data_IF_974153291999
#
_entry.id   IF_974153291999
#
_cell.length_a   1.000
_cell.length_b   1.000
_cell.length_c   1.000
_cell.angle_alpha   90.00
_cell.angle_beta   90.00
_cell.angle_gamma   90.00
#
_symmetry.space_group_name_H-M   'P 1'
#
loop_
_entity.id
_entity.type
_entity.pdbx_description
1 polymer ?
#
# COMPACT_ATOMS: atom_id res chain seq x y z
N UNK A 1 -20.32 -21.05 10.01
CA UNK A 1 -19.85 -20.17 10.30
C UNK A 1 -20.32 -19.67 10.19
N UNK A 2 -20.19 -19.07 10.09
CA UNK A 2 -20.15 -18.47 9.86
C UNK A 2 -19.62 -17.11 9.46
N UNK A 3 -19.04 -17.55 9.62
CA UNK A 3 -18.59 -16.07 9.75
C UNK A 3 -19.25 -15.11 9.47
N UNK A 4 -18.67 -15.87 8.68
CA UNK A 4 -18.86 -14.63 8.27
C UNK A 4 -19.48 -13.92 8.39
N UNK A 5 -19.73 -13.87 8.38
CA UNK A 5 -20.29 -12.61 8.47
C UNK A 5 -19.76 -12.17 8.59
N UNK A 6 -18.56 -12.04 9.52
CA UNK A 6 -17.72 -11.07 10.01
C UNK A 6 -18.10 -9.51 9.16
N UNK A 7 -18.65 -9.94 7.79
CA UNK A 7 -19.15 -8.76 7.14
C UNK A 7 -18.01 -7.54 6.96
N UNK A 8 -18.65 -6.69 6.29
CA UNK A 8 -17.90 -5.70 5.38
C UNK A 8 -17.08 -5.07 6.49
N UNK A 9 -17.97 -4.43 7.54
CA UNK A 9 -17.51 -3.53 8.52
C UNK A 9 -16.08 -3.89 9.51
N UNK A 10 -16.01 -5.47 9.10
CA UNK A 10 -14.73 -6.18 9.96
C UNK A 10 -13.21 -6.17 10.00
N UNK A 11 -13.25 -5.29 8.73
CA UNK A 11 -11.87 -4.81 8.20
C UNK A 11 -11.18 -6.18 7.88
N UNK A 12 -9.24 -6.06 7.95
CA UNK A 12 -8.91 -7.31 7.25
C UNK A 12 -8.79 -7.78 8.78
N UNK A 13 -8.59 -9.34 8.15
CA UNK A 13 -8.19 -10.55 9.05
C UNK A 13 -7.06 -10.27 9.81
N UNK A 14 -6.71 -10.87 10.47
CA UNK A 14 -5.54 -10.89 11.24
C UNK A 14 -4.41 -11.90 10.16
N UNK A 15 -4.88 -12.73 9.71
CA UNK A 15 -3.95 -13.71 8.85
C UNK A 15 -3.23 -12.49 8.10
N UNK A 16 -4.73 -11.39 7.11
CA UNK A 16 -4.08 -10.51 6.44
C UNK A 16 -2.99 -9.89 6.87
N UNK A 17 -3.52 -9.18 8.44
CA UNK A 17 -2.38 -8.33 8.57
C UNK A 17 -1.02 -8.64 8.86
N UNK A 18 -1.16 -10.12 9.39
CA UNK A 18 -0.04 -10.51 9.85
C UNK A 18 1.17 -10.96 8.20
N UNK A 19 0.64 -11.77 7.24
CA UNK A 19 0.94 -12.06 5.81
C UNK A 19 1.23 -10.89 5.70
N UNK A 20 0.63 -9.47 5.80
CA UNK A 20 1.22 -8.49 4.84
C UNK A 20 2.37 -7.49 5.48
N UNK A 21 2.39 -7.68 6.85
CA UNK A 21 3.54 -7.44 7.70
C UNK A 21 5.22 -8.29 7.63
N UNK A 22 4.44 -9.16 7.23
CA UNK A 22 5.72 -10.29 6.74
C UNK A 22 6.19 -10.02 5.26
N UNK A 23 5.40 -9.46 4.35
CA UNK A 23 5.56 -9.09 2.63
C UNK A 23 6.32 -7.48 3.23
N UNK A 24 5.71 -6.69 3.87
CA UNK A 24 6.77 -5.43 4.41
C UNK A 24 7.96 -5.61 4.60
N UNK A 25 8.11 -6.70 5.63
CA UNK A 25 9.56 -6.95 6.28
C UNK A 25 10.53 -7.53 4.95
N UNK A 26 9.81 -8.69 4.07
CA UNK A 26 10.72 -9.10 2.84
C UNK A 26 11.01 -7.77 1.90
N UNK A 27 9.94 -7.06 1.69
CA UNK A 27 10.22 -5.85 0.73
C UNK A 27 11.32 -5.25 1.25
N UNK A 28 11.54 -4.66 2.34
CA UNK A 28 12.37 -4.03 2.91
C UNK A 28 13.91 -4.63 2.66
N UNK A 29 13.87 -5.97 3.21
CA UNK A 29 14.96 -6.22 2.78
C UNK A 29 15.53 -6.65 1.50
N UNK A 30 14.55 -6.63 0.78
CA UNK A 30 15.24 -7.00 -0.79
C UNK A 30 15.26 -5.63 -1.43
N UNK A 31 14.99 -4.41 -0.62
CA UNK A 31 15.15 -2.82 -1.24
C UNK A 31 16.72 -2.53 -0.15
N UNK A 32 16.79 -3.09 0.95
CA UNK A 32 18.13 -3.02 1.28
C UNK A 32 19.60 -3.76 1.11
N UNK A 33 18.74 -4.71 0.56
CA UNK A 33 20.41 -5.39 -0.60
C UNK A 33 20.23 -5.33 -2.17
N UNK A 34 19.08 -5.20 -3.06
CA UNK A 34 19.14 -5.41 -4.02
C UNK A 34 19.90 -4.27 -5.00
N UNK A 35 20.89 -4.40 -5.88
CA UNK A 35 21.52 -4.03 -7.23
C UNK A 35 20.46 -3.40 -8.30
N UNK A 36 19.59 -2.62 -8.53
CA UNK A 36 19.09 -3.04 -9.54
C UNK A 36 19.69 -2.26 -10.48
N UNK A 37 19.50 -2.88 -12.03
CA UNK A 37 19.79 -2.56 -13.45
C UNK A 37 19.43 -1.49 -14.17
N UNK A 38 17.95 -1.46 -13.73
CA UNK A 38 16.73 0.02 -14.30
C UNK A 38 17.28 1.14 -13.95
N UNK A 39 17.94 2.22 -14.70
CA UNK A 39 18.87 3.33 -14.79
C UNK A 39 17.69 4.10 -13.86
N UNK A 40 16.18 4.07 -13.62
CA UNK A 40 15.56 4.79 -12.85
C UNK A 40 15.78 4.17 -11.35
N UNK A 41 16.09 3.17 -11.27
CA UNK A 41 16.20 2.46 -9.64
C UNK A 41 17.93 2.59 -9.13
N UNK A 42 19.13 3.55 -10.06
CA UNK A 42 20.26 3.06 -9.18
C UNK A 42 20.27 3.80 -8.07
N UNK A 43 19.72 5.06 -7.79
CA UNK A 43 19.83 6.06 -6.91
C UNK A 43 18.55 5.65 -6.02
N UNK A 44 18.13 4.10 -5.77
CA UNK A 44 17.14 4.49 -4.79
C UNK A 44 16.67 4.23 -4.09
N UNK A 45 16.08 5.23 -3.12
CA UNK A 45 15.98 5.20 -1.21
C UNK A 45 14.28 5.19 -1.54
N UNK A 46 14.20 4.11 -0.88
CA UNK A 46 12.79 3.58 -0.31
C UNK A 46 12.39 3.07 0.74
N UNK A 47 11.37 3.45 1.23
CA UNK A 47 10.74 3.01 2.42
C UNK A 47 9.05 2.53 2.35
N UNK A 48 9.19 1.20 2.48
CA UNK A 48 8.06 0.67 2.16
C UNK A 48 7.10 1.04 4.16
N UNK A 49 6.42 1.86 3.65
CA UNK A 49 5.22 2.76 4.46
C UNK A 49 4.41 1.51 5.04
N UNK A 50 3.82 0.74 4.70
CA UNK A 50 2.53 -0.02 5.01
C UNK A 50 2.51 -1.05 3.62
N UNK A 51 1.88 -2.55 3.73
CA UNK A 51 1.34 -3.25 2.82
C UNK A 51 0.35 -3.50 3.51
N UNK A 52 -0.74 -3.73 2.42
CA UNK A 52 -2.29 -3.95 2.85
C UNK A 52 -2.29 -5.31 2.14
N UNK A 53 -2.86 -6.56 2.59
CA UNK A 53 -3.43 -7.28 1.52
C UNK A 53 -4.83 -7.72 1.48
N UNK A 54 -4.78 -8.01 0.16
CA UNK A 54 -6.24 -8.84 -0.07
C UNK A 54 -6.95 -9.84 0.70
N UNK A 55 -8.05 -9.71 0.18
CA UNK A 55 -8.70 -10.92 1.86
C UNK A 55 -8.06 -12.48 1.09
N UNK A 56 -7.94 -12.38 -0.25
CA UNK A 56 -7.48 -13.69 -0.82
C UNK A 56 -5.94 -14.21 -1.10
N UNK A 57 -5.09 -12.91 -0.26
CA UNK A 57 -3.77 -12.88 -0.28
C UNK A 57 -3.29 -12.63 -1.36
N UNK A 58 -3.89 -12.75 -2.90
CA UNK A 58 -3.42 -12.56 -4.01
C UNK A 58 -2.95 -11.60 -4.62
N UNK A 59 -3.60 -10.39 -4.27
CA UNK A 59 -2.78 -8.91 -4.20
C UNK A 59 -2.44 -8.20 -3.28
N UNK A 60 -0.85 -7.66 -2.97
CA UNK A 60 -0.53 -6.80 -1.73
C UNK A 60 -0.15 -5.42 -2.41
N UNK A 61 -0.92 -4.51 -2.12
CA UNK A 61 -0.37 -2.95 -2.13
C UNK A 61 0.79 -2.36 -1.21
N UNK A 62 1.65 -2.16 -1.76
CA UNK A 62 2.83 -1.67 -0.59
C UNK A 62 2.96 -0.03 -0.90
N UNK A 63 3.00 0.89 0.18
CA UNK A 63 2.64 2.04 0.06
C UNK A 63 4.47 2.72 0.40
N UNK A 64 4.81 3.10 -0.09
CA UNK A 64 6.19 3.94 -0.32
C UNK A 64 6.65 4.90 -0.34
N UNK A 65 7.48 5.38 0.67
CA UNK A 65 8.04 7.01 0.53
C UNK A 65 9.38 6.97 -0.22
N UNK A 66 9.60 7.96 -0.44
CA UNK A 66 11.43 8.26 -0.92
C UNK A 66 12.12 8.41 0.57
N UNK A 67 13.23 9.56 0.52
CA UNK A 67 13.88 9.96 1.75
C UNK A 67 13.46 10.98 2.41
N UNK A 68 12.54 11.24 3.43
CA UNK A 68 11.56 12.31 3.87
C UNK A 68 10.63 12.59 3.04
N UNK A 69 10.08 12.14 1.84
CA UNK A 69 9.63 12.91 0.93
C UNK A 69 8.75 11.82 0.58
N UNK A 70 7.94 12.17 -0.39
CA UNK A 70 7.11 11.06 -1.70
C UNK A 70 8.53 10.84 -2.96
N UNK A 71 8.31 9.64 -2.77
CA UNK A 71 8.94 8.90 -4.17
C UNK A 71 8.78 9.62 -5.54
N UNK A 72 9.62 9.75 -5.94
CA UNK A 72 9.95 10.48 -7.16
C UNK A 72 8.89 9.77 -8.37
N UNK A 73 8.26 10.08 -9.69
CA UNK A 73 7.43 9.18 -10.17
C UNK A 73 8.18 8.17 -11.16
N UNK A 74 8.89 8.60 -11.60
CA UNK A 74 10.15 8.15 -12.08
C UNK A 74 10.37 6.66 -11.45
N UNK A 75 10.44 6.46 -9.91
CA UNK A 75 11.14 5.54 -9.31
C UNK A 75 9.70 4.65 -9.04
N UNK A 76 8.68 5.70 -9.11
CA UNK A 76 7.42 4.76 -8.42
C UNK A 76 7.22 3.48 -9.69
N UNK A 77 7.28 4.02 -11.16
CA UNK A 77 7.02 3.10 -12.45
C UNK A 77 7.77 2.66 -12.42
N UNK A 78 9.23 2.30 -11.92
CA UNK A 78 10.60 1.44 -12.01
C UNK A 78 9.93 0.70 -11.56
N UNK A 79 9.76 0.70 -10.10
CA UNK A 79 9.25 -0.55 -8.95
C UNK A 79 7.97 -1.35 -9.99
N UNK A 80 7.00 -0.43 -10.23
CA UNK A 80 5.94 -1.44 -11.17
C UNK A 80 6.92 -2.02 -11.98
N UNK A 81 7.56 -2.13 -12.77
CA UNK A 81 8.22 -2.60 -14.09
C UNK A 81 8.89 -3.52 -13.70
N UNK A 82 9.52 -3.52 -12.02
CA UNK A 82 10.57 -4.58 -11.30
C UNK A 82 9.03 -5.70 -10.30
N UNK A 83 8.55 -5.17 -10.13
CA UNK A 83 7.90 -6.43 -9.60
C UNK A 83 7.31 -7.60 -10.02
N UNK A 84 7.43 -7.56 -11.02
CA UNK A 84 7.38 -9.56 -10.98
C UNK A 84 8.54 -10.14 -10.25
N UNK A 85 9.84 -9.35 -10.47
CA UNK A 85 10.93 -9.95 -10.22
C UNK A 85 10.89 -9.91 -8.26
N UNK A 86 10.59 -8.85 -7.93
CA UNK A 86 10.41 -8.86 -6.52
C UNK A 86 9.38 -9.47 -5.97
N UNK A 87 8.36 -10.21 -6.64
CA UNK A 87 6.96 -11.20 -6.46
C UNK A 87 8.33 -11.83 -6.50
N UNK A 88 8.81 -12.53 -7.35
CA UNK A 88 9.60 -13.46 -6.90
C UNK A 88 10.79 -13.62 -5.45
N UNK A 89 11.08 -12.49 -5.50
CA UNK A 89 11.96 -12.47 -3.96
C UNK A 89 11.67 -12.65 -2.68
N UNK A 90 10.14 -11.86 -2.71
CA UNK A 90 8.86 -11.84 -1.53
C UNK A 90 8.38 -13.61 -1.48
N UNK A 91 8.85 -14.20 -2.39
CA UNK A 91 8.20 -15.62 -2.48
C UNK A 91 9.13 -16.55 -1.88
N UNK A 92 10.26 -16.09 -1.50
CA UNK A 92 11.57 -16.79 -1.17
C UNK A 92 11.34 -16.78 0.39
N UNK A 93 11.06 -15.93 0.65
CA UNK A 93 10.98 -15.60 1.97
C UNK A 93 9.39 -15.77 3.12
N UNK A 94 8.35 -15.44 2.50
CA UNK A 94 7.26 -15.87 2.94
C UNK A 94 6.29 -16.99 2.37
N UNK A 95 6.01 -17.62 3.19
CA UNK A 95 5.14 -18.69 3.12
C UNK A 95 3.64 -18.61 2.58
N UNK A 96 3.79 -18.23 0.95
CA UNK A 96 2.32 -18.46 0.80
C UNK A 96 2.10 -19.72 -0.26
N UNK A 97 0.87 -20.11 -0.27
CA UNK A 97 0.21 -20.93 -1.60
C UNK A 97 1.29 -20.58 -2.70
N UNK A 98 0.59 -19.19 -3.12
CA UNK A 98 1.39 -18.49 -4.69
C UNK A 98 1.78 -17.09 -3.75
N UNK A 99 2.70 -17.14 -4.49
CA UNK A 99 3.36 -15.77 -4.87
C UNK A 99 2.03 -14.32 -5.47
N UNK A 100 2.04 -13.59 -3.81
CA UNK A 100 0.49 -12.39 -5.02
C UNK A 100 1.73 -11.66 -5.77
N UNK A 101 0.32 -10.72 -6.29
CA UNK A 101 0.88 -9.78 -6.94
C UNK A 101 1.50 -8.41 -6.35
N UNK A 102 2.08 -7.87 -6.60
CA UNK A 102 2.42 -6.32 -5.52
C UNK A 102 2.22 -5.22 -6.46
N UNK A 103 1.49 -4.61 -6.09
CA UNK A 103 1.70 -3.26 -6.39
C UNK A 103 1.73 -2.10 -5.69
N UNK A 104 2.63 -1.35 -5.77
CA UNK A 104 3.11 0.27 -5.72
C UNK A 104 2.38 1.42 -5.60
N UNK A 105 2.28 1.67 -4.35
CA UNK A 105 1.91 3.06 -4.28
C UNK A 105 2.21 4.16 -3.87
N UNK A 106 2.42 5.90 -3.85
CA UNK A 106 2.69 6.21 -2.76
C UNK A 106 2.34 6.32 -1.48
N UNK A 107 2.70 6.63 -0.67
CA UNK A 107 2.40 6.78 1.09
C UNK A 107 1.25 7.43 1.13
N UNK A 108 1.41 8.62 0.26
CA UNK A 108 0.19 10.07 -0.30
C UNK A 108 -0.99 9.38 -0.17
N UNK A 109 -1.21 8.30 -0.61
CA UNK A 109 -2.59 7.63 -1.15
C UNK A 109 -2.85 6.73 0.06
N UNK A 110 -1.82 5.51 0.77
CA UNK A 110 -2.36 5.77 2.13
C UNK A 110 -2.93 6.70 2.87
N UNK A 111 -2.30 7.63 3.52
CA UNK A 111 -2.74 8.45 4.43
C UNK A 111 -4.10 9.23 3.43
N UNK A 112 -4.37 9.55 2.59
CA UNK A 112 -5.43 9.63 2.07
C UNK A 112 -6.95 9.02 2.24
N UNK A 113 -6.36 7.24 2.16
CA UNK A 113 -7.28 6.57 2.47
C UNK A 113 -7.95 6.10 3.50
N UNK A 114 -6.74 6.43 4.26
CA UNK A 114 -6.92 6.15 5.58
C UNK A 114 -7.80 7.33 6.31
N UNK A 115 -7.72 8.70 5.95
CA UNK A 115 -8.28 9.75 6.16
C UNK A 115 -9.67 9.43 5.76
N UNK A 116 -9.95 9.15 4.81
CA UNK A 116 -11.18 8.57 4.01
C UNK A 116 -12.04 7.81 5.36
N UNK A 117 -11.22 6.53 5.40
CA UNK A 117 -12.02 5.82 6.12
C UNK A 117 -12.55 5.98 7.47
N UNK A 118 -11.68 6.85 8.33
CA UNK A 118 -11.94 7.07 9.36
C UNK A 118 -13.37 8.10 9.12
N UNK A 119 -12.92 9.19 8.24
CA UNK A 119 -14.28 10.18 7.82
C UNK A 119 -15.44 9.58 7.83
N UNK A 120 -15.45 8.52 7.02
CA UNK A 120 -16.42 7.54 6.60
C UNK A 120 -17.38 7.01 7.62
N UNK A 121 -16.67 6.35 8.82
CA UNK A 121 -17.06 5.85 9.85
C UNK A 121 -17.98 6.42 10.39
N UNK A 122 -18.19 8.20 10.85
CA UNK A 122 -18.43 8.94 11.35
C UNK A 122 -19.68 9.50 11.12
N UNK A 123 -21.12 8.92 11.23
CA UNK A 123 -21.95 9.22 10.46
C UNK A 123 -21.85 10.67 9.77
N UNK A 124 -22.05 11.55 10.38
CA UNK A 124 -22.14 12.83 10.73
C UNK A 124 -21.30 13.41 9.61
N UNK A 125 -20.15 13.35 9.99
CA UNK A 125 -18.89 13.71 8.52
C UNK A 125 -18.75 12.88 7.27
N UNK A 126 -19.82 11.72 7.75
CA UNK A 126 -20.14 11.26 6.08
C UNK A 126 -21.07 11.75 5.54
N UNK A 127 -21.93 12.48 5.56
CA UNK A 127 -23.36 13.50 5.28
C UNK A 127 -22.40 14.52 4.44
N UNK A 128 -21.61 15.15 5.66
CA UNK A 128 -20.94 16.47 5.31
C UNK A 128 -19.65 16.29 3.72
N UNK A 129 -19.42 14.92 4.12
CA UNK A 129 -18.62 14.26 2.56
C UNK A 129 -19.40 14.56 1.36
N UNK A 130 -20.47 14.57 1.63
CA UNK A 130 -21.06 14.27 -0.29
C UNK A 130 -21.95 15.18 0.24
N UNK A 131 -21.89 16.36 0.44
CA UNK A 131 -21.70 17.43 -0.06
C UNK A 131 -20.57 18.23 -0.80
N UNK A 132 -20.47 18.84 -1.61
CA UNK A 132 -19.15 18.63 -2.26
C UNK A 132 -18.16 19.73 -1.90
N UNK A 133 -17.88 19.71 -1.61
CA UNK A 133 -17.02 19.98 -1.32
C UNK A 133 -16.23 20.83 -1.23
N UNK A 134 -16.82 20.40 -1.72
CA UNK A 134 -15.54 21.52 -1.64
C UNK A 134 -15.07 21.62 -1.87
N UNK A 135 -15.08 21.93 -1.72
CA UNK A 135 -14.74 22.19 -1.33
C UNK A 135 -13.30 22.33 -1.64
N UNK A 136 -13.81 22.57 -1.13
CA UNK A 136 -13.02 23.00 -1.31
C UNK A 136 -12.40 23.43 -1.31
N UNK A 137 -12.33 23.57 -1.42
CA UNK A 137 -11.90 24.49 -1.24
C UNK A 137 -11.18 24.60 -0.84
N UNK A 138 -11.07 24.78 -1.32
CA UNK A 138 -10.95 25.09 -1.08
C UNK A 138 -10.26 26.39 -1.15
N UNK A 139 -10.19 26.02 -1.05
CA UNK A 139 -10.00 26.87 -1.14
C UNK A 139 -9.55 27.71 -1.33
N UNK A 140 -9.68 27.21 -1.36
CA UNK A 140 -9.38 28.53 -1.61
C UNK A 140 -9.13 29.14 -1.76
N UNK A 141 -9.43 29.32 -1.87
CA UNK A 141 -9.05 29.84 -1.63
C UNK A 141 -8.74 30.42 -1.30
N UNK A 142 -8.84 30.58 -1.29
CA UNK A 142 -8.11 31.27 -1.58
C UNK A 142 -8.00 32.12 -1.11
#
# INVERSE_FOLDING_TARGET
MNKRHAGPAAGPSQRQLRVAEEVRHALSTVFARAEFRDPDLLDLHVTVTEVRASPDLKHMTAFVSGLGKELPEAQLKALRRVAPWLRTQVAKSVRLRAAPDIHFQSDTALDYAMHIDQVMRQPEVARDLIAPEGSKPAGDEA
#
